data_IF_990160158655
#
_entry.id   IF_990160158655
#
_cell.length_a   1.000
_cell.length_b   1.000
_cell.length_c   1.000
_cell.angle_alpha   90.00
_cell.angle_beta   90.00
_cell.angle_gamma   90.00
#
_symmetry.space_group_name_H-M   'P 1'
#
loop_
_entity.id
_entity.type
_entity.pdbx_description
1 polymer ?
#
# COMPACT_ATOMS: atom_id res chain seq x y z
N UNK A 1 25.92 19.42 -14.09
CA UNK A 1 24.97 19.73 -13.11
C UNK A 1 24.55 18.33 -12.96
N UNK A 2 24.87 17.69 -11.60
CA UNK A 2 24.55 16.97 -11.36
C UNK A 2 23.94 15.73 -11.27
N UNK A 3 24.46 14.46 -11.73
CA UNK A 3 23.25 13.32 -12.18
C UNK A 3 22.40 13.00 -10.86
N UNK A 4 22.87 13.19 -9.90
CA UNK A 4 22.74 13.09 -8.69
C UNK A 4 21.27 13.32 -7.96
N UNK A 5 21.40 14.62 -8.75
CA UNK A 5 19.95 15.48 -8.41
C UNK A 5 18.50 14.86 -9.38
N UNK A 6 18.61 13.80 -10.32
CA UNK A 6 17.72 13.33 -11.14
C UNK A 6 17.42 11.72 -10.80
N UNK A 7 18.04 11.62 -9.64
CA UNK A 7 16.81 10.64 -8.84
C UNK A 7 16.28 10.63 -7.74
N UNK A 8 15.33 10.28 -7.53
CA UNK A 8 13.92 10.31 -6.48
C UNK A 8 15.16 9.52 -5.43
N UNK A 9 15.43 10.09 -4.25
CA UNK A 9 16.15 9.62 -3.70
C UNK A 9 14.90 8.35 -2.70
N UNK A 10 15.75 7.03 -2.93
CA UNK A 10 14.37 6.16 -2.07
C UNK A 10 14.89 6.33 -0.90
N UNK A 11 16.27 6.68 0.22
CA UNK A 11 16.20 6.77 1.32
C UNK A 11 15.43 7.06 1.72
N UNK A 12 14.96 8.69 1.47
CA UNK A 12 14.47 10.15 1.45
C UNK A 12 13.19 9.31 2.08
N UNK A 13 12.29 7.93 1.45
CA UNK A 13 10.99 7.69 1.87
C UNK A 13 11.29 6.76 3.03
N UNK A 14 12.68 6.12 3.70
CA UNK A 14 12.46 5.38 5.24
C UNK A 14 12.38 6.92 5.94
N UNK A 15 12.66 7.91 6.05
CA UNK A 15 12.59 8.94 7.07
C UNK A 15 11.64 9.40 7.21
N UNK A 16 10.99 8.50 8.12
CA UNK A 16 9.81 8.40 8.81
C UNK A 16 9.39 9.26 10.04
N UNK A 17 9.95 9.83 10.66
CA UNK A 17 10.12 10.40 11.72
C UNK A 17 11.06 11.52 11.68
N UNK A 18 10.62 12.24 10.39
CA UNK A 18 11.05 12.87 9.42
C UNK A 18 10.24 14.65 9.26
N UNK A 19 9.20 14.13 9.91
CA UNK A 19 8.22 14.88 10.05
C UNK A 19 8.18 16.57 11.02
N UNK A 20 7.57 17.73 10.65
CA UNK A 20 8.37 18.96 11.52
C UNK A 20 7.35 18.13 12.99
N UNK A 21 6.15 17.61 12.87
CA UNK A 21 5.16 16.58 14.12
C UNK A 21 5.63 15.88 13.73
N UNK A 22 6.94 15.55 14.61
CA UNK A 22 7.31 14.01 15.07
C UNK A 22 6.54 13.25 16.16
N UNK A 23 5.52 13.75 16.47
CA UNK A 23 4.77 13.27 17.81
C UNK A 23 3.19 12.73 16.60
N UNK A 24 2.99 12.98 15.40
CA UNK A 24 1.97 12.75 14.96
C UNK A 24 2.51 11.33 13.85
N UNK A 25 3.84 11.05 13.52
CA UNK A 25 4.42 10.25 13.09
C UNK A 25 4.61 8.62 13.55
N UNK A 26 5.13 8.85 15.24
CA UNK A 26 4.96 8.09 16.61
C UNK A 26 3.89 7.58 16.63
N UNK A 27 2.84 8.56 16.95
CA UNK A 27 1.37 8.23 17.39
C UNK A 27 0.98 7.21 16.49
N UNK A 28 1.20 7.37 14.56
CA UNK A 28 0.21 6.83 14.02
C UNK A 28 1.46 5.21 13.83
N UNK A 29 2.32 5.05 13.76
CA UNK A 29 3.31 4.21 13.69
C UNK A 29 3.34 3.25 15.18
N UNK A 30 2.75 3.50 16.37
CA UNK A 30 2.11 2.93 17.48
C UNK A 30 0.38 1.82 16.82
N UNK A 31 -0.27 3.17 16.78
CA UNK A 31 -1.27 2.69 16.16
C UNK A 31 -1.38 1.85 15.40
N UNK A 32 -0.41 1.90 14.18
CA UNK A 32 -0.68 0.57 13.01
C UNK A 32 -0.01 -0.53 13.95
N UNK A 33 0.76 -0.68 14.47
CA UNK A 33 1.85 -1.64 15.19
C UNK A 33 0.56 -2.22 15.97
N UNK A 34 -0.46 -1.34 17.02
CA UNK A 34 -1.30 -1.88 17.47
C UNK A 34 -2.65 -2.93 17.28
N UNK A 35 -2.88 -1.67 15.94
CA UNK A 35 -4.17 -2.23 14.89
C UNK A 35 -3.36 -4.03 14.05
N UNK A 36 -1.93 -3.77 13.72
CA UNK A 36 -1.77 -5.16 13.43
C UNK A 36 -1.48 -6.33 14.30
N UNK A 37 -0.97 -6.10 15.15
CA UNK A 37 -0.38 -7.30 15.85
C UNK A 37 -2.52 -7.80 17.11
N UNK A 38 -2.94 -6.74 17.15
CA UNK A 38 -4.49 -7.27 17.60
C UNK A 38 -5.38 -7.90 16.73
N UNK A 39 -5.00 -7.66 15.12
CA UNK A 39 -5.34 -8.46 14.48
C UNK A 39 -5.27 -9.94 14.18
N UNK A 40 -3.64 -10.25 14.42
CA UNK A 40 -3.02 -11.27 14.22
C UNK A 40 -3.05 -12.41 15.57
N UNK A 41 -3.34 -11.37 16.99
CA UNK A 41 -3.34 -12.19 17.85
C UNK A 41 -4.80 -12.68 18.61
N UNK A 42 -5.71 -11.91 18.01
CA UNK A 42 -7.20 -12.23 18.06
C UNK A 42 -8.12 -12.44 16.77
N UNK A 43 -7.75 -13.05 15.62
CA UNK A 43 -8.21 -12.85 14.68
C UNK A 43 -9.73 -13.07 14.22
N UNK A 44 -10.76 -12.27 13.98
CA UNK A 44 -12.24 -11.96 13.94
C UNK A 44 -12.67 -13.34 13.42
N UNK A 45 -13.55 -13.86 13.44
CA UNK A 45 -13.83 -15.60 12.54
C UNK A 45 -13.30 -16.87 12.59
N UNK A 46 -13.26 -17.99 11.22
CA UNK A 46 -12.39 -19.00 11.56
C UNK A 46 -11.49 -19.43 10.38
N UNK A 47 -10.51 -19.39 11.65
CA UNK A 47 -8.73 -19.48 10.76
C UNK A 47 -8.66 -21.16 9.67
N UNK A 48 -9.97 -21.53 10.09
CA UNK A 48 -9.40 -23.21 9.83
C UNK A 48 -9.90 -23.22 8.07
N UNK A 49 -9.31 -23.40 7.23
CA UNK A 49 -9.25 -23.56 5.81
C UNK A 49 -9.01 -25.06 5.24
N UNK A 50 -8.74 -26.11 6.29
CA UNK A 50 -8.73 -27.03 6.51
C UNK A 50 -9.64 -28.00 5.35
N UNK A 51 -10.81 -27.63 5.46
CA UNK A 51 -12.22 -28.29 4.37
C UNK A 51 -12.06 -27.49 2.88
N UNK A 52 -11.24 -26.66 2.73
CA UNK A 52 -10.73 -25.87 1.86
C UNK A 52 -9.26 -26.76 0.77
N UNK A 53 -8.40 -26.99 1.93
CA UNK A 53 -7.43 -27.42 1.50
C UNK A 53 -7.65 -29.30 1.05
N UNK A 54 -8.20 -29.93 1.94
CA UNK A 54 -8.91 -31.03 1.54
C UNK A 54 -9.55 -31.45 0.30
N UNK A 55 -10.31 -30.52 0.04
CA UNK A 55 -11.31 -29.95 -1.62
C UNK A 55 -10.05 -30.00 -2.44
N UNK A 56 -8.82 -28.99 -2.42
CA UNK A 56 -8.28 -28.77 -3.25
C UNK A 56 -6.98 -29.47 -3.46
N UNK A 57 -6.89 -30.20 -2.77
CA UNK A 57 -5.93 -31.98 -2.91
C UNK A 57 -6.83 -33.04 -3.60
N UNK A 58 -8.15 -32.96 -3.30
CA UNK A 58 -9.18 -33.87 -3.94
C UNK A 58 -8.91 -33.29 -5.63
N UNK A 59 -9.39 -31.99 -6.10
CA UNK A 59 -9.23 -31.57 -7.26
C UNK A 59 -8.04 -31.72 -8.01
N UNK A 60 -7.11 -31.43 -7.09
CA UNK A 60 -5.56 -31.57 -7.93
C UNK A 60 -5.26 -33.13 -7.97
N UNK A 61 -5.83 -34.44 -7.09
CA UNK A 61 -5.58 -35.55 -7.42
C UNK A 61 -6.62 -36.89 -8.49
N UNK A 62 -7.82 -35.80 -8.71
CA UNK A 62 -8.94 -36.28 -9.69
C UNK A 62 -8.31 -36.55 -10.55
N UNK A 63 -9.02 -37.36 -11.41
CA UNK A 63 -8.78 -37.70 -12.95
C UNK A 63 -9.87 -36.92 -14.01
N UNK A 64 -9.65 -36.56 -14.91
CA UNK A 64 -10.92 -35.67 -15.34
C UNK A 64 -12.15 -36.23 -15.58
N UNK A 65 -12.44 -37.51 -15.22
CA UNK A 65 -13.62 -37.98 -15.52
C UNK A 65 -14.19 -37.83 -14.20
N UNK A 66 -13.73 -37.94 -13.20
CA UNK A 66 -13.94 -37.17 -11.34
C UNK A 66 -14.09 -36.15 -11.38
N UNK A 67 -13.65 -35.29 -11.64
CA UNK A 67 -14.19 -33.64 -11.45
C UNK A 67 -15.61 -33.54 -11.34
N UNK A 68 -16.52 -33.96 -12.04
CA UNK A 68 -18.06 -33.59 -11.66
C UNK A 68 -18.17 -34.05 -10.50
N UNK A 69 -17.58 -35.11 -9.99
CA UNK A 69 -17.65 -35.63 -8.57
C UNK A 69 -17.59 -34.73 -7.15
N UNK A 70 -16.42 -34.28 -7.59
CA UNK A 70 -15.69 -33.33 -6.08
C UNK A 70 -16.94 -31.88 -6.11
N UNK A 71 -17.88 -32.42 -5.19
CA UNK A 71 -18.42 -30.75 -4.75
C UNK A 71 -17.49 -30.20 -4.73
N UNK A 72 -18.40 -28.51 -4.53
CA UNK A 72 -17.66 -27.30 -4.27
C UNK A 72 -16.86 -27.78 -2.43
N UNK A 73 -15.94 -26.93 -2.77
CA UNK A 73 -15.29 -26.81 -0.86
C UNK A 73 -16.37 -26.08 0.08
N UNK A 74 -16.94 -26.43 1.34
CA UNK A 74 -17.29 -25.75 2.75
C UNK A 74 -16.46 -24.80 2.34
N UNK A 75 -16.61 -23.41 2.31
CA UNK A 75 -16.19 -22.52 2.72
C UNK A 75 -17.59 -22.20 4.44
N UNK A 76 -17.29 -22.13 5.43
CA UNK A 76 -17.64 -21.51 6.41
C UNK A 76 -17.85 -20.09 6.39
N UNK A 77 -18.92 -19.76 7.03
CA UNK A 77 -19.43 -18.30 7.31
C UNK A 77 -18.43 -17.67 8.20
N UNK A 78 -17.71 -18.07 9.06
CA UNK A 78 -16.43 -17.97 9.89
C UNK A 78 -15.71 -17.60 9.16
N UNK A 79 -15.24 -18.23 8.22
CA UNK A 79 -13.86 -18.10 7.10
C UNK A 79 -14.23 -17.08 5.92
N UNK A 80 -15.53 -16.62 5.42
CA UNK A 80 -15.78 -15.27 5.23
C UNK A 80 -15.97 -14.28 5.95
N UNK A 81 -15.85 -14.52 7.22
CA UNK A 81 -16.08 -13.33 7.96
C UNK A 81 -14.60 -12.75 8.37
N UNK A 82 -13.53 -14.15 8.61
CA UNK A 82 -12.62 -13.63 8.66
C UNK A 82 -11.64 -13.13 7.24
N UNK A 83 -12.02 -13.66 5.91
CA UNK A 83 -10.93 -12.97 5.13
C UNK A 83 -11.73 -11.49 4.95
N UNK A 84 -13.38 -11.43 5.12
CA UNK A 84 -13.75 -9.79 5.00
C UNK A 84 -13.21 -8.85 5.70
N UNK A 85 -12.66 -9.02 7.31
CA UNK A 85 -12.07 -8.40 8.11
C UNK A 85 -10.61 -8.50 7.90
N UNK A 86 -9.78 -9.56 7.35
CA UNK A 86 -8.24 -9.42 6.57
C UNK A 86 -8.52 -8.56 5.50
N UNK A 87 -9.18 -8.18 5.00
CA UNK A 87 -9.50 -7.29 3.67
C UNK A 87 -9.69 -5.99 4.35
N UNK A 88 -10.69 -5.78 5.07
CA UNK A 88 -10.94 -4.38 5.78
C UNK A 88 -9.49 -4.07 6.56
N UNK A 89 -8.74 -4.94 7.02
CA UNK A 89 -7.32 -4.37 7.73
C UNK A 89 -6.40 -3.98 6.27
N UNK A 90 -6.62 -4.61 5.43
CA UNK A 90 -5.49 -3.92 4.46
C UNK A 90 -6.18 -2.66 3.85
N UNK A 91 -7.47 -2.78 3.76
CA UNK A 91 -7.82 -1.47 3.46
C UNK A 91 -7.39 -0.02 4.76
N UNK A 92 -7.77 -0.39 5.59
CA UNK A 92 -7.34 0.43 6.60
C UNK A 92 -6.00 1.02 6.62
N UNK A 93 -4.58 -0.26 6.73
CA UNK A 93 -3.33 0.62 6.37
C UNK A 93 -3.11 1.13 4.85
N UNK A 94 -3.90 1.00 3.72
CA UNK A 94 -3.72 1.58 2.94
C UNK A 94 -4.20 3.32 3.42
N UNK A 95 -5.38 3.68 3.81
CA UNK A 95 -5.88 4.75 4.28
C UNK A 95 -4.84 5.60 5.30
N UNK A 96 -4.14 4.66 6.32
CA UNK A 96 -2.85 5.19 7.12
C UNK A 96 -2.38 6.00 6.17
N UNK A 97 -1.63 4.90 5.27
CA UNK A 97 -0.37 5.67 4.26
C UNK A 97 -1.11 6.73 3.53
N UNK A 98 -2.39 7.15 3.43
CA UNK A 98 -3.08 8.07 2.91
C UNK A 98 -2.79 9.48 3.76
N UNK A 99 -3.16 9.00 4.85
CA UNK A 99 -3.39 9.87 6.01
C UNK A 99 -2.12 10.51 6.41
N UNK A 100 -1.02 9.48 6.70
CA UNK A 100 0.61 10.20 6.34
C UNK A 100 0.61 10.60 5.23
N UNK A 101 0.78 10.11 4.03
CA UNK A 101 0.93 11.22 2.41
C UNK A 101 0.29 12.63 2.80
N UNK A 102 -1.05 12.96 3.00
CA UNK A 102 -1.91 14.50 3.49
C UNK A 102 -1.12 14.91 4.37
N UNK A 103 -0.32 14.62 5.78
CA UNK A 103 0.04 15.12 6.24
C UNK A 103 1.94 15.92 6.15
N UNK A 104 2.50 14.83 5.24
CA UNK A 104 3.74 14.84 4.65
C UNK A 104 3.28 15.99 3.33
N UNK A 105 2.25 16.02 2.69
CA UNK A 105 2.26 17.05 1.99
C UNK A 105 1.88 18.30 2.78
N UNK A 106 1.11 18.20 3.19
CA UNK A 106 0.93 19.51 4.06
C UNK A 106 1.89 20.30 4.78
N UNK A 107 2.69 19.69 5.67
CA UNK A 107 4.11 19.90 6.40
C UNK A 107 5.26 20.71 5.06
N UNK A 108 5.04 19.94 3.79
CA UNK A 108 6.43 20.40 2.86
C UNK A 108 5.69 21.43 2.31
N UNK A 109 4.61 21.81 2.27
CA UNK A 109 3.61 23.46 2.24
C UNK A 109 3.84 23.95 3.45
N UNK A 110 4.37 23.62 4.57
CA UNK A 110 4.53 24.87 5.69
C UNK A 110 3.13 25.19 6.18
N UNK A 111 2.26 24.05 6.17
CA UNK A 111 0.91 24.08 6.50
C UNK A 111 1.45 22.92 7.79
N UNK A 112 0.28 23.01 9.11
CA UNK A 112 0.56 22.22 10.28
C UNK A 112 0.10 20.87 9.72
N UNK A 113 0.48 19.80 10.50
CA UNK A 113 0.47 18.16 10.71
C UNK A 113 -1.71 18.35 10.71
N UNK A 114 -2.16 19.17 11.66
CA UNK A 114 -3.37 19.00 11.70
C UNK A 114 -4.30 19.40 10.70
N UNK A 115 -3.67 20.22 9.66
CA UNK A 115 -4.24 21.07 8.58
C UNK A 115 -4.19 19.43 7.41
N UNK A 116 -3.22 18.75 7.39
CA UNK A 116 -3.00 17.57 6.62
C UNK A 116 -3.97 16.54 6.79
N UNK A 117 -4.33 16.77 8.07
CA UNK A 117 -5.28 15.57 8.63
C UNK A 117 -6.78 15.64 8.39
N UNK A 118 -7.29 16.89 8.28
CA UNK A 118 -8.42 17.96 7.80
C UNK A 118 -8.25 17.63 6.54
N UNK A 119 -7.77 17.96 6.04
CA UNK A 119 -7.33 17.86 4.50
C UNK A 119 -8.08 16.43 3.94
N UNK A 120 -7.11 15.45 4.54
CA UNK A 120 -7.52 14.07 4.58
C UNK A 120 -8.95 13.33 4.81
N UNK A 121 -9.45 14.00 6.01
CA UNK A 121 -10.70 13.47 6.59
C UNK A 121 -12.14 14.25 5.42
N UNK A 122 -11.81 15.31 4.90
CA UNK A 122 -12.68 15.83 4.09
C UNK A 122 -12.38 15.11 2.38
N UNK A 123 -11.37 14.70 2.28
CA UNK A 123 -11.26 13.85 1.12
C UNK A 123 -11.15 11.83 1.19
N UNK A 124 -11.53 11.63 2.18
CA UNK A 124 -12.28 10.43 2.16
C UNK A 124 -12.82 9.42 1.70
N UNK A 125 -14.12 10.48 1.45
CA UNK A 125 -15.11 9.51 0.59
C UNK A 125 -14.52 9.47 -0.73
N UNK A 126 -13.92 10.68 -1.86
CA UNK A 126 -13.20 10.15 -2.71
C UNK A 126 -12.18 9.68 -2.95
N UNK A 127 -11.69 9.19 -1.70
CA UNK A 127 -10.18 8.16 -1.53
C UNK A 127 -10.78 6.39 -1.38
N UNK A 128 -11.98 6.49 -0.78
CA UNK A 128 -12.80 5.62 -0.77
C UNK A 128 -13.21 5.00 -2.12
N UNK A 129 -13.97 5.88 -3.12
CA UNK A 129 -14.42 5.63 -4.14
C UNK A 129 -13.32 5.09 -4.70
N UNK A 130 -12.23 6.14 -5.11
CA UNK A 130 -10.92 5.65 -5.55
C UNK A 130 -10.25 4.12 -5.63
N UNK A 131 -10.48 3.94 -3.81
CA UNK A 131 -9.92 2.71 -3.74
C UNK A 131 -10.95 1.41 -4.26
N UNK A 132 -12.12 1.41 -4.09
CA UNK A 132 -12.74 0.49 -4.73
C UNK A 132 -13.04 0.83 -6.03
N UNK A 133 -13.10 1.66 -6.98
CA UNK A 133 -12.19 1.44 -8.07
C UNK A 133 -11.53 1.04 -9.02
N UNK A 134 -10.30 1.42 -8.21
CA UNK A 134 -9.19 0.02 -8.48
C UNK A 134 -8.95 -1.53 -7.83
N UNK A 135 -9.66 -1.64 -6.55
CA UNK A 135 -9.17 -2.76 -6.55
C UNK A 135 -10.75 -3.60 -6.92
N UNK A 136 -11.41 -3.64 -7.25
CA UNK A 136 -12.91 -4.20 -7.64
C UNK A 136 -12.36 -5.08 -9.24
N UNK A 137 -12.07 -3.98 -9.87
CA UNK A 137 -11.33 -4.86 -11.19
C UNK A 137 -10.33 -5.37 -11.02
N UNK A 138 -9.25 -4.88 -10.37
CA UNK A 138 -8.12 -5.53 -10.39
C UNK A 138 -7.69 -6.32 -9.79
N UNK A 139 -8.29 -6.93 -8.91
CA UNK A 139 -8.34 -8.33 -7.85
C UNK A 139 -8.14 -9.71 -8.48
N UNK A 140 -8.87 -9.67 -9.60
CA UNK A 140 -8.99 -11.63 -10.15
C UNK A 140 -7.60 -11.04 -11.20
N UNK A 141 -7.39 -9.99 -12.21
CA UNK A 141 -6.47 -9.95 -12.96
C UNK A 141 -4.76 -9.84 -12.86
N UNK A 142 -4.67 -9.82 -11.40
CA UNK A 142 -3.03 -9.07 -10.78
C UNK A 142 -2.97 -10.14 -10.50
N UNK A 143 -3.55 -11.43 -9.73
CA UNK A 143 -3.51 -12.73 -9.69
C UNK A 143 -2.82 -13.83 -10.62
N UNK A 144 -3.12 -13.58 -12.16
CA UNK A 144 -3.37 -14.28 -13.66
C UNK A 144 -2.54 -13.46 -14.25
N UNK A 145 -1.92 -12.56 -14.33
CA UNK A 145 -1.07 -11.26 -14.97
C UNK A 145 -0.20 -10.59 -14.36
N UNK A 146 0.75 -11.04 -13.78
CA UNK A 146 1.48 -10.30 -13.07
C UNK A 146 2.27 -9.05 -13.77
N UNK A 147 3.01 -8.90 -14.80
CA UNK A 147 3.25 -7.81 -15.49
C UNK A 147 2.61 -7.13 -16.03
N UNK A 148 1.23 -6.78 -15.23
CA UNK A 148 0.00 -5.91 -15.71
C UNK A 148 0.48 -4.72 -14.51
N UNK A 149 1.50 -5.35 -13.17
CA UNK A 149 1.48 -4.45 -12.49
C UNK A 149 2.21 -3.38 -12.79
N UNK A 150 3.08 -3.50 -13.53
CA UNK A 150 4.03 -2.49 -14.12
C UNK A 150 3.00 -1.15 -14.68
N UNK A 151 1.96 -1.12 -15.34
CA UNK A 151 0.84 -0.22 -15.95
C UNK A 151 0.15 0.10 -14.82
N UNK A 152 0.10 -0.96 -13.62
CA UNK A 152 -1.07 -0.11 -12.69
C UNK A 152 -0.54 0.34 -11.80
N UNK A 153 0.68 0.25 -11.13
CA UNK A 153 1.26 0.90 -10.32
C UNK A 153 1.55 1.81 -10.02
N UNK A 154 2.50 2.54 -10.76
CA UNK A 154 2.94 4.05 -11.12
C UNK A 154 1.57 4.75 -11.16
N UNK A 155 0.02 4.72 -11.49
CA UNK A 155 -0.63 4.99 -11.50
C UNK A 155 -2.07 5.26 -10.48
N UNK A 156 -1.67 4.47 -9.60
CA UNK A 156 -2.16 3.96 -8.20
C UNK A 156 -1.51 4.67 -7.25
N UNK A 157 -0.17 4.53 -7.50
CA UNK A 157 0.83 5.11 -7.03
C UNK A 157 0.81 6.23 -6.60
N UNK A 158 0.84 7.76 -7.17
CA UNK A 158 0.76 9.04 -7.84
C UNK A 158 -0.81 9.53 -7.37
N UNK A 159 -1.94 9.03 -7.98
CA UNK A 159 -3.25 9.16 -7.92
C UNK A 159 -3.90 9.79 -6.24
N UNK A 160 -3.32 9.14 -5.33
CA UNK A 160 -3.65 9.59 -4.13
C UNK A 160 -3.13 11.12 -3.58
N UNK A 161 -2.11 11.30 -4.17
CA UNK A 161 -1.27 12.29 -3.61
C UNK A 161 -2.10 13.49 -4.45
N UNK A 162 -2.31 13.33 -6.14
CA UNK A 162 -3.33 14.56 -6.60
C UNK A 162 -4.55 14.37 -6.42
N UNK A 163 -5.57 13.64 -5.78
CA UNK A 163 -6.74 13.62 -5.02
C UNK A 163 -6.70 14.81 -3.92
N UNK A 164 -5.78 14.32 -2.69
CA UNK A 164 -5.46 15.07 -1.75
C UNK A 164 -5.07 16.37 -2.13
N UNK A 165 -3.75 16.48 -2.52
CA UNK A 165 -3.24 18.12 -2.78
C UNK A 165 -3.91 18.68 -3.88
N UNK A 166 -4.16 18.56 -4.91
CA UNK A 166 -5.05 18.98 -6.01
C UNK A 166 -6.05 18.88 -6.04
N UNK A 167 -7.09 18.49 -5.61
CA UNK A 167 -8.47 18.18 -5.04
C UNK A 167 -9.20 17.52 -6.00
N UNK A 168 -8.62 16.70 -6.83
CA UNK A 168 -9.02 16.21 -8.16
C UNK A 168 -9.93 15.17 -7.94
N UNK A 169 -11.03 14.79 -9.15
CA UNK A 169 -11.63 13.09 -8.45
C UNK A 169 -10.87 11.88 -8.68
N UNK A 170 -11.77 11.07 -8.51
CA UNK A 170 -10.60 9.77 -8.13
C UNK A 170 -10.19 9.50 -9.88
N UNK A 171 -11.32 9.23 -10.97
CA UNK A 171 -10.94 9.14 -11.85
C UNK A 171 -9.98 9.94 -12.89
N UNK A 172 -10.17 11.41 -12.67
CA UNK A 172 -8.64 12.35 -12.81
C UNK A 172 -7.75 12.27 -12.56
N UNK A 173 -7.96 12.09 -11.59
CA UNK A 173 -6.43 11.67 -10.39
C UNK A 173 -5.63 10.59 -11.32
N UNK A 174 -6.31 9.57 -11.90
CA UNK A 174 -5.81 8.37 -12.22
C UNK A 174 -5.09 8.58 -13.56
N UNK A 175 -6.01 9.59 -14.31
CA UNK A 175 -5.70 9.93 -15.72
C UNK A 175 -4.57 10.67 -15.69
N UNK A 176 -4.25 11.93 -14.80
CA UNK A 176 -3.42 12.86 -14.37
C UNK A 176 -2.06 12.22 -13.93
N UNK A 177 -2.44 11.35 -13.16
CA UNK A 177 -1.49 10.06 -12.63
C UNK A 177 -0.90 9.49 -13.95
N UNK A 178 -1.68 8.68 -14.94
CA UNK A 178 -1.19 8.26 -16.27
C UNK A 178 -0.04 9.08 -16.90
N UNK A 179 -0.90 10.58 -17.28
CA UNK A 179 0.35 11.57 -18.08
C UNK A 179 1.18 11.95 -17.20
N UNK A 180 1.65 12.36 -15.88
CA UNK A 180 2.56 12.69 -15.25
C UNK A 180 3.76 11.58 -14.84
N UNK A 181 3.24 10.23 -14.74
CA UNK A 181 4.37 9.55 -14.39
C UNK A 181 4.71 8.72 -16.00
N UNK A 182 4.78 9.33 -16.71
CA UNK A 182 4.96 8.79 -18.06
C UNK A 182 6.54 9.56 -17.93
N UNK A 183 7.58 8.30 -18.15
CA UNK A 183 9.03 8.17 -18.22
C UNK A 183 9.58 7.68 -16.86
N UNK A 184 9.00 7.71 -15.73
CA UNK A 184 9.15 7.25 -14.12
C UNK A 184 8.63 5.90 -13.68
N UNK A 185 8.05 5.28 -14.50
CA UNK A 185 6.60 4.00 -13.85
C UNK A 185 7.90 3.33 -13.47
N UNK A 186 9.06 2.44 -14.16
CA UNK A 186 9.92 2.00 -13.94
C UNK A 186 10.73 2.22 -12.98
N UNK A 187 10.67 3.46 -12.32
CA UNK A 187 11.21 3.90 -11.43
C UNK A 187 10.59 3.91 -10.25
N UNK A 188 9.21 4.41 -10.55
CA UNK A 188 8.10 4.05 -9.15
C UNK A 188 7.97 2.64 -9.08
N UNK A 189 7.83 1.32 -9.76
CA UNK A 189 7.57 0.59 -9.85
C UNK A 189 8.79 -0.26 -8.92
N UNK A 190 9.84 0.42 -9.33
CA UNK A 190 11.66 -0.48 -8.79
C UNK A 190 11.42 -0.42 -7.28
N UNK A 191 10.94 0.90 -7.06
CA UNK A 191 10.73 1.82 -5.26
C UNK A 191 9.85 0.72 -4.54
N UNK A 192 8.65 0.85 -5.05
CA UNK A 192 7.87 -0.33 -4.37
C UNK A 192 7.97 -1.50 -4.65
N UNK A 193 8.87 -2.22 -5.62
CA UNK A 193 9.13 -3.76 -5.25
C UNK A 193 10.90 -3.62 -4.33
N UNK A 194 11.32 -2.59 -4.16
CA UNK A 194 12.36 -3.03 -3.69
C UNK A 194 11.64 -2.29 -1.55
N UNK A 195 11.06 -1.76 -1.35
CA UNK A 195 10.54 -1.56 0.00
C UNK A 195 9.62 -2.66 -0.23
N UNK A 196 8.70 -3.46 -0.73
CA UNK A 196 8.06 -4.56 -0.65
C UNK A 196 8.92 -5.77 -0.27
N UNK A 197 9.66 -5.93 -0.99
CA UNK A 197 10.93 -6.59 -0.78
C UNK A 197 11.86 -7.38 0.50
N UNK A 198 12.08 -5.26 0.90
CA UNK A 198 12.92 -4.97 2.05
C UNK A 198 12.15 -5.40 3.31
N UNK A 199 10.75 -5.51 3.48
CA UNK A 199 9.76 -5.81 4.29
C UNK A 199 10.01 -7.45 4.35
N UNK A 200 9.86 -7.89 3.12
CA UNK A 200 9.73 -9.46 2.95
C UNK A 200 11.21 -10.45 3.97
N UNK A 201 12.03 -9.73 3.37
CA UNK A 201 13.30 -9.74 3.59
C UNK A 201 13.82 -10.05 4.87
N UNK A 202 13.05 -8.92 5.46
CA UNK A 202 13.67 -8.42 7.11
C UNK A 202 12.35 -10.35 7.51
N UNK A 203 11.49 -10.26 7.67
CA UNK A 203 10.70 -11.10 7.91
C UNK A 203 10.82 -12.33 7.62
N UNK A 204 11.55 -12.87 6.53
CA UNK A 204 12.33 -13.90 6.77
C UNK A 204 13.06 -14.10 7.11
N UNK A 205 14.18 -13.22 7.73
CA UNK A 205 15.33 -13.32 8.54
C UNK A 205 14.69 -13.27 10.06
N UNK A 206 14.09 -12.91 10.36
CA UNK A 206 13.15 -13.44 11.48
C UNK A 206 12.54 -14.48 11.94
N UNK A 207 12.10 -15.49 10.72
CA UNK A 207 11.31 -16.39 10.83
C UNK A 207 12.53 -17.53 10.83
N UNK A 208 13.92 -17.10 10.47
CA UNK A 208 14.76 -18.22 10.63
C UNK A 208 15.33 -18.84 11.85
N UNK A 209 14.91 -17.87 12.84
CA UNK A 209 15.56 -17.48 14.34
C UNK A 209 14.31 -17.48 15.52
N UNK A 210 12.80 -17.20 14.69
CA UNK A 210 11.59 -17.27 15.48
C UNK A 210 10.75 -17.94 15.04
N UNK A 211 10.18 -18.91 15.29
CA UNK A 211 8.53 -19.56 14.85
C UNK A 211 7.79 -18.69 14.64
N UNK A 212 7.14 -18.83 13.30
CA UNK A 212 6.15 -17.39 12.87
C UNK A 212 4.81 -17.39 13.04
N UNK A 213 4.67 -18.40 14.45
CA UNK A 213 3.33 -18.84 15.50
C UNK A 213 3.24 -18.49 16.71
N UNK A 214 4.33 -17.79 17.01
CA UNK A 214 4.41 -17.55 18.12
C UNK A 214 3.97 -16.02 18.28
N UNK A 215 3.66 -15.30 19.62
CA UNK A 215 3.04 -13.88 19.68
C UNK A 215 4.10 -13.13 19.51
N UNK A 216 5.55 -13.34 19.78
CA UNK A 216 6.11 -12.61 19.51
C UNK A 216 7.02 -11.87 18.62
N UNK A 217 6.67 -12.97 17.26
CA UNK A 217 7.02 -13.29 15.74
C UNK A 217 5.95 -11.96 15.27
N UNK A 218 4.29 -12.02 15.77
CA UNK A 218 3.40 -11.17 15.40
C UNK A 218 3.74 -9.76 15.69
N UNK A 219 4.30 -9.70 16.85
CA UNK A 219 4.52 -8.13 17.51
C UNK A 219 5.43 -7.78 16.35
N UNK A 220 7.15 -8.43 16.17
CA UNK A 220 7.84 -7.61 15.30
C UNK A 220 7.52 -7.47 14.12
N UNK A 221 6.72 -8.35 13.69
CA UNK A 221 5.91 -8.47 12.37
C UNK A 221 5.38 -6.97 12.19
N UNK A 222 4.48 -6.68 13.04
CA UNK A 222 3.92 -5.25 13.29
C UNK A 222 4.17 -4.29 13.37
N UNK A 223 5.47 -4.09 13.90
CA UNK A 223 6.54 -3.33 13.80
C UNK A 223 6.95 -2.94 12.49
N UNK A 224 7.47 -4.31 11.78
CA UNK A 224 7.89 -3.49 10.22
C UNK A 224 6.70 -3.45 9.38
N UNK A 225 5.54 -3.95 9.70
CA UNK A 225 4.51 -3.64 8.86
C UNK A 225 4.23 -1.72 9.20
N UNK A 226 3.69 -1.23 10.47
CA UNK A 226 3.81 -0.21 10.47
C UNK A 226 4.87 0.77 10.01
N UNK A 227 6.35 0.12 10.03
CA UNK A 227 7.36 1.26 8.97
C UNK A 227 7.24 1.01 7.51
N UNK A 228 6.75 0.07 7.56
CA UNK A 228 5.84 -0.05 5.84
C UNK A 228 5.11 0.59 5.26
N UNK A 229 4.35 1.12 5.92
CA UNK A 229 3.10 1.88 5.79
C UNK A 229 3.32 2.80 5.77
N UNK A 230 4.02 3.86 6.78
CA UNK A 230 4.87 4.96 6.86
C UNK A 230 5.40 5.57 5.84
N UNK A 231 6.01 4.55 5.40
CA UNK A 231 7.14 4.82 4.50
C UNK A 231 6.71 4.33 3.22
N UNK A 232 5.72 3.48 2.82
CA UNK A 232 5.07 3.58 1.77
C UNK A 232 4.39 5.56 1.49
N UNK A 233 3.65 5.58 2.30
CA UNK A 233 2.42 6.74 2.35
C UNK A 233 4.04 7.92 2.41
N UNK A 234 5.47 8.23 2.75
CA UNK A 234 6.05 9.30 2.32
C UNK A 234 6.80 9.01 1.03
N UNK A 235 6.69 7.44 0.32
CA UNK A 235 7.15 7.22 -1.35
C UNK A 235 6.45 8.09 -1.99
N UNK A 236 5.57 7.89 -1.79
CA UNK A 236 4.07 8.96 -2.67
C UNK A 236 4.59 10.62 -2.53
N UNK A 237 4.11 11.08 -1.29
CA UNK A 237 4.51 12.10 -0.92
C UNK A 237 5.77 12.69 -1.62
N UNK A 238 7.19 11.79 -2.07
CA UNK A 238 8.59 12.33 -2.02
C UNK A 238 8.55 12.15 -3.69
N UNK A 239 7.63 11.26 -4.52
CA UNK A 239 7.37 10.92 -5.96
C UNK A 239 6.94 12.68 -6.48
N UNK A 240 5.80 12.52 -5.22
CA UNK A 240 4.49 13.36 -6.11
C UNK A 240 5.53 14.92 -6.03
N UNK A 241 6.51 15.43 -5.04
CA UNK A 241 6.71 16.29 -4.89
C UNK A 241 7.84 16.78 -6.36
N UNK A 242 8.87 15.21 -6.25
CA UNK A 242 9.48 15.20 -7.66
C UNK A 242 8.96 15.71 -8.90
N UNK A 243 7.91 14.89 -9.35
CA UNK A 243 6.88 15.09 -10.71
C UNK A 243 6.52 16.53 -10.93
N UNK A 244 6.08 16.88 -9.66
CA UNK A 244 5.29 18.64 -9.47
C UNK A 244 6.83 19.16 -10.17
N UNK A 245 8.08 19.35 -9.51
CA UNK A 245 8.99 20.12 -9.39
C UNK A 245 9.95 19.92 -11.03
N UNK A 246 9.76 18.51 -11.31
CA UNK A 246 10.05 18.76 -12.83
C UNK A 246 9.16 19.46 -13.44
N UNK A 247 7.71 19.41 -13.58
CA UNK A 247 6.64 20.58 -14.19
C UNK A 247 6.54 21.66 -14.49
N UNK A 248 7.39 22.38 -13.35
CA UNK A 248 7.84 23.38 -13.16
C UNK A 248 9.32 24.00 -13.34
N UNK A 249 9.68 23.28 -14.25
CA UNK A 249 11.31 23.61 -14.40
C UNK A 249 11.11 24.72 -15.72
N UNK A 250 10.97 25.63 -16.04
CA UNK A 250 11.79 26.07 -17.57
C UNK A 250 11.94 25.17 -18.22
N UNK A 251 11.41 25.05 -19.49
CA UNK A 251 11.97 24.15 -20.12
C UNK A 251 13.17 24.88 -21.36
N UNK A 252 14.09 24.05 -22.27
CA UNK A 252 14.90 24.97 -22.88
C UNK A 252 14.87 26.04 -23.31
N UNK A 253 13.62 26.52 -23.63
CA UNK A 253 13.26 27.68 -24.45
C UNK A 253 13.15 28.86 -23.25
N UNK A 254 13.30 28.72 -22.44
CA UNK A 254 13.20 29.71 -20.83
C UNK A 254 14.93 30.19 -20.83
N UNK A 255 15.48 29.89 -21.70
CA UNK A 255 16.76 29.91 -21.45
C UNK A 255 16.95 31.38 -22.95
N UNK A 256 17.07 32.51 -23.04
CA UNK A 256 16.89 33.51 -24.09
C UNK A 256 16.98 34.23 -23.12
#
# INVERSE_FOLDING_TARGET
MDETKRRIPFVESLKIDSLQGKWFARVLFVFVVAIYSVTQLFPIGDTDFSAYLRWYNQVAEAKPSDLASVGFPVITVGNIIFLATQLSFMFTYVFLSFLYLSVYLSERSQLSAWKGMLKFIKRLPTLILFVMIITVPFALPLLSFPPILIFIVPHVFLAPALIIAEKKGPVEGVLLSMRDTYGIKLSIVSRVLILSVSLLLILLIFAIFIDPYVKLFRMIEGFFVAFYVLSFGRMMGVTYNYVISEKNRPGPEGRI
#
